data_IF_227212624953
#
_entry.id   IF_227212624953
#
_cell.length_a   1.000
_cell.length_b   1.000
_cell.length_c   1.000
_cell.angle_alpha   90.00
_cell.angle_beta   90.00
_cell.angle_gamma   90.00
#
_symmetry.space_group_name_H-M   'P 1'
#
loop_
_entity.id
_entity.type
_entity.pdbx_description
1 polymer ?
#
# COMPACT_ATOMS: atom_id res chain seq x y z
N UNK A 1 -2.14 -30.41 -2.92
CA UNK A 1 -2.03 -28.96 -2.09
C UNK A 1 -2.99 -28.06 -2.29
N UNK A 2 -4.28 -28.20 -3.12
CA UNK A 2 -4.80 -27.02 -3.75
C UNK A 2 -4.83 -25.87 -2.77
N UNK A 3 -4.93 -25.91 -1.19
CA UNK A 3 -5.04 -24.85 -0.49
C UNK A 3 -3.55 -24.40 -1.00
N UNK A 4 -2.91 -24.49 -1.25
CA UNK A 4 -1.19 -23.91 -1.03
C UNK A 4 -1.33 -22.74 -2.14
N UNK A 5 -2.92 -22.70 -3.01
CA UNK A 5 -3.01 -21.86 -4.48
C UNK A 5 -4.00 -20.55 -4.11
N UNK A 6 -4.63 -21.25 -3.07
CA UNK A 6 -5.87 -20.56 -3.37
C UNK A 6 -6.06 -18.79 -2.92
N UNK A 7 -5.36 -18.70 -1.77
CA UNK A 7 -5.49 -17.44 -1.36
C UNK A 7 -3.76 -16.98 -1.11
N UNK A 8 -3.64 -15.21 -0.63
CA UNK A 8 -2.32 -14.58 -0.48
C UNK A 8 -1.78 -15.44 0.81
N UNK A 9 -0.43 -16.51 0.80
CA UNK A 9 -0.02 -16.73 1.97
C UNK A 9 0.36 -15.91 3.41
N UNK A 10 0.27 -16.10 4.54
CA UNK A 10 0.68 -15.21 5.50
C UNK A 10 1.86 -15.65 6.30
N UNK A 11 3.51 -15.17 6.29
CA UNK A 11 4.09 -16.06 6.65
C UNK A 11 4.05 -15.74 7.72
N UNK A 12 4.09 -16.61 9.16
CA UNK A 12 4.36 -16.22 10.76
C UNK A 12 5.15 -14.92 10.73
N UNK A 13 4.99 -14.36 11.84
CA UNK A 13 6.22 -13.11 12.06
C UNK A 13 5.74 -12.13 12.33
N UNK A 14 7.36 -11.04 12.26
CA UNK A 14 6.96 -9.41 11.89
C UNK A 14 8.39 -9.74 11.09
N UNK A 15 8.29 -8.35 9.70
CA UNK A 15 9.28 -8.34 9.60
C UNK A 15 10.36 -7.20 10.09
N UNK A 16 11.04 -6.93 10.52
CA UNK A 16 11.87 -5.94 11.15
C UNK A 16 12.56 -4.98 9.64
N UNK A 17 11.98 -3.90 9.66
CA UNK A 17 13.01 -2.74 9.14
C UNK A 17 13.11 -1.59 9.61
N UNK A 18 15.19 -1.89 10.04
CA UNK A 18 15.67 -1.32 10.49
C UNK A 18 16.04 -0.19 9.37
N UNK A 19 16.36 1.17 9.94
CA UNK A 19 16.45 2.75 10.18
C UNK A 19 18.38 2.48 9.50
N UNK A 20 19.20 3.45 8.55
CA UNK A 20 19.96 4.04 8.55
C UNK A 20 20.07 4.77 9.74
N UNK A 21 21.72 4.90 10.19
CA UNK A 21 22.00 5.76 11.11
C UNK A 21 21.65 6.99 10.93
N UNK A 22 21.83 7.37 9.85
CA UNK A 22 21.44 9.00 9.93
C UNK A 22 20.44 9.25 8.38
N UNK A 23 19.26 8.43 8.70
CA UNK A 23 17.95 7.93 8.09
C UNK A 23 17.44 9.66 8.65
N UNK A 24 16.84 10.49 7.73
CA UNK A 24 15.88 11.49 8.45
C UNK A 24 14.51 11.33 7.71
N UNK A 25 13.40 11.64 8.55
CA UNK A 25 12.04 11.04 8.19
C UNK A 25 11.94 12.34 6.87
N UNK A 26 10.73 11.41 5.47
CA UNK A 26 10.66 12.58 4.67
C UNK A 26 8.87 12.34 4.10
N UNK A 27 8.51 13.59 4.06
CA UNK A 27 7.06 13.97 4.10
C UNK A 27 7.07 14.15 2.50
N UNK A 28 6.53 13.57 1.31
CA UNK A 28 5.89 14.32 0.15
C UNK A 28 5.03 14.69 0.09
N UNK A 29 4.99 15.75 -0.62
CA UNK A 29 3.85 16.85 -1.38
C UNK A 29 2.47 16.30 -1.65
N UNK A 30 1.41 16.49 -1.43
CA UNK A 30 0.27 15.41 -2.00
C UNK A 30 0.77 16.11 -3.66
N UNK A 31 0.19 14.28 -3.93
CA UNK A 31 0.02 14.59 -5.81
C UNK A 31 -1.11 14.55 -5.96
N UNK A 32 -1.44 15.51 -7.03
CA UNK A 32 -2.65 15.19 -7.72
C UNK A 32 -3.00 13.55 -8.68
N UNK A 33 -4.00 13.05 -8.42
CA UNK A 33 -4.40 11.81 -9.15
C UNK A 33 -5.31 12.08 -10.41
N UNK A 34 -5.02 11.60 -11.80
CA UNK A 34 -6.21 11.83 -12.29
C UNK A 34 -7.88 11.58 -12.52
N UNK A 35 -8.73 12.01 -12.44
CA UNK A 35 -9.58 11.80 -11.94
C UNK A 35 -10.08 10.97 -12.53
N UNK A 36 -10.04 10.35 -13.64
CA UNK A 36 -10.39 8.90 -14.20
C UNK A 36 -9.98 7.75 -13.63
N UNK A 37 -8.52 7.78 -12.35
CA UNK A 37 -8.42 6.87 -11.84
C UNK A 37 -8.73 6.77 -10.61
N UNK A 38 -9.09 7.59 -10.20
CA UNK A 38 -9.59 8.30 -8.60
C UNK A 38 -10.14 6.65 -8.03
N UNK A 39 -11.22 6.09 -8.68
CA UNK A 39 -11.93 5.00 -8.18
C UNK A 39 -11.46 4.01 -8.34
N UNK A 40 -10.50 3.53 -9.17
CA UNK A 40 -10.15 2.42 -9.42
C UNK A 40 -8.79 2.48 -8.37
N UNK A 41 -8.23 3.53 -8.33
CA UNK A 41 -7.16 3.30 -6.87
C UNK A 41 -8.11 3.22 -5.82
N UNK A 42 -9.11 3.68 -5.41
CA UNK A 42 -9.70 3.24 -3.96
C UNK A 42 -10.15 2.18 -4.20
N UNK A 43 -11.17 1.49 -5.05
CA UNK A 43 -11.39 -0.12 -5.35
C UNK A 43 -10.27 -0.89 -4.68
N UNK A 44 -8.99 -1.02 -5.44
CA UNK A 44 -7.94 -1.38 -5.15
C UNK A 44 -6.97 -1.45 -3.58
N UNK A 45 -6.84 -0.11 -3.28
CA UNK A 45 -6.93 0.48 -1.97
C UNK A 45 -8.09 -0.34 -0.73
N UNK A 46 -8.68 -0.48 -1.53
CA UNK A 46 -10.12 -1.08 -0.29
C UNK A 46 -10.38 -2.39 -0.18
N UNK A 47 -9.83 -3.30 -1.84
CA UNK A 47 -9.83 -4.67 -1.54
C UNK A 47 -8.08 -5.11 -0.73
N UNK A 48 -7.48 -4.48 -0.69
CA UNK A 48 -6.11 -4.62 0.35
C UNK A 48 -6.45 -4.51 1.61
N UNK A 49 -7.18 -3.54 2.16
CA UNK A 49 -7.51 -3.12 3.59
C UNK A 49 -8.22 -4.17 3.86
N UNK A 50 -9.06 -4.57 2.85
CA UNK A 50 -10.31 -5.96 3.33
C UNK A 50 -9.23 -7.33 3.25
N UNK A 51 -8.28 -7.60 2.03
CA UNK A 51 -7.12 -8.54 2.96
C UNK A 51 -6.84 -8.50 3.94
N UNK A 52 -6.52 -7.34 4.69
CA UNK A 52 -5.20 -7.30 5.68
C UNK A 52 -3.99 -6.47 5.20
N UNK A 53 -3.67 -6.26 4.32
CA UNK A 53 -2.22 -6.01 3.96
C UNK A 53 -2.03 -4.85 3.96
N UNK A 54 -3.13 -3.98 3.68
CA UNK A 54 -2.55 -2.36 4.47
C UNK A 54 -3.94 -1.91 5.49
N UNK A 55 -3.51 -0.92 6.50
CA UNK A 55 -4.24 -0.33 7.30
C UNK A 55 -3.88 1.21 7.19
N UNK A 56 -5.16 1.68 7.51
CA UNK A 56 -5.67 2.99 8.07
C UNK A 56 -4.58 3.68 9.27
N UNK A 57 -4.00 4.78 8.95
CA UNK A 57 -3.41 5.21 10.02
C UNK A 57 -4.35 5.66 11.15
N UNK A 58 -4.01 4.93 12.05
CA UNK A 58 -4.53 5.44 13.72
C UNK A 58 -4.77 7.41 13.54
N UNK A 59 -6.26 7.35 13.55
CA UNK A 59 -7.09 9.02 13.77
C UNK A 59 -6.10 9.71 14.58
N UNK A 60 -5.49 10.95 14.11
CA UNK A 60 -4.65 11.62 15.26
C UNK A 60 -3.39 11.48 15.58
N UNK A 61 -2.73 10.41 15.22
CA UNK A 61 -1.82 9.60 14.90
C UNK A 61 -0.60 10.55 13.45
N UNK A 62 0.26 11.82 13.73
CA UNK A 62 1.12 12.18 12.65
C UNK A 62 1.65 10.94 12.29
N UNK A 63 2.59 10.66 10.81
CA UNK A 63 3.36 10.26 10.37
C UNK A 63 4.54 10.74 9.78
N UNK A 64 5.87 10.42 10.13
CA UNK A 64 7.01 11.04 9.87
C UNK A 64 7.30 11.13 8.47
N UNK A 65 7.26 9.74 8.08
CA UNK A 65 7.51 9.14 6.82
C UNK A 65 6.05 9.26 5.77
N UNK A 66 5.96 9.73 4.65
CA UNK A 66 4.77 9.89 3.77
C UNK A 66 5.47 9.25 2.07
N UNK A 67 5.42 8.28 1.58
CA UNK A 67 5.99 7.93 0.27
C UNK A 67 4.50 8.52 -0.69
N UNK A 68 5.23 8.98 -1.48
CA UNK A 68 3.84 9.36 -3.06
C UNK A 68 3.09 8.29 -3.79
N UNK A 69 2.06 8.09 -3.52
CA UNK A 69 1.43 6.75 -3.86
C UNK A 69 1.73 6.77 -5.68
N UNK A 70 2.29 5.06 -5.94
CA UNK A 70 2.57 4.47 -7.67
C UNK A 70 1.61 4.43 -8.20
N UNK A 71 1.45 4.06 -9.43
CA UNK A 71 0.51 3.31 -9.92
C UNK A 71 0.55 2.80 -11.28
N UNK A 72 0.67 1.56 -11.83
CA UNK A 72 1.05 1.39 -12.98
C UNK A 72 -0.24 0.46 -13.38
N UNK A 73 -0.52 0.24 -14.95
CA UNK A 73 -1.90 -0.65 -15.42
C UNK A 73 -0.64 -2.08 -15.36
N UNK A 74 -1.78 -3.19 -15.13
CA UNK A 74 -1.09 -4.45 -15.74
C UNK A 74 -1.15 -4.57 -17.09
N UNK A 75 -0.55 -5.93 -17.57
CA UNK A 75 -1.09 -6.44 -18.98
C UNK A 75 -2.12 -7.06 -19.28
N UNK A 76 -3.19 -7.13 -17.88
CA UNK A 76 -4.54 -7.51 -17.93
C UNK A 76 -5.31 -6.07 -18.36
N UNK A 77 -4.93 -4.57 -18.33
CA UNK A 77 -5.58 -3.94 -18.00
C UNK A 77 -6.24 -3.12 -16.40
N UNK A 78 -5.87 -4.17 -15.71
CA UNK A 78 -6.06 -3.59 -14.30
C UNK A 78 -5.07 -2.56 -13.66
N UNK A 79 -5.30 -1.85 -12.77
CA UNK A 79 -4.05 -0.73 -11.88
C UNK A 79 -3.55 -2.25 -11.15
N UNK A 80 -2.67 -1.72 -10.69
CA UNK A 80 -1.63 -2.01 -9.95
C UNK A 80 -0.88 -0.51 -8.80
N UNK A 81 -1.55 -0.33 -7.43
CA UNK A 81 -1.21 0.35 -6.79
C UNK A 81 -0.15 -0.46 -5.72
#
# INVERSE_FOLDING_TARGET
YPEAFRNLGKFPGKAKLELKKDAHPVIHAPRRCPGHLKDEIQSTLDDMENMGIISKLPQGQPTEWLSSLAYARKSNGKLRV
#
